data_IF_828415176955
#
_entry.id   IF_828415176955
#
_cell.length_a   1.000
_cell.length_b   1.000
_cell.length_c   1.000
_cell.angle_alpha   90.00
_cell.angle_beta   90.00
_cell.angle_gamma   90.00
#
_symmetry.space_group_name_H-M   'P 1'
#
loop_
_entity.id
_entity.type
_entity.pdbx_description
1 polymer ?
#
# COMPACT_ATOMS: atom_id res chain seq x y z
N UNK A 1 26.39 77.99 -28.63
CA UNK A 1 26.52 77.00 -27.62
C UNK A 1 25.92 77.41 -26.32
N UNK A 2 24.98 77.11 -26.51
CA UNK A 2 23.92 77.41 -26.01
C UNK A 2 22.55 76.97 -26.10
N UNK A 3 21.94 75.83 -24.88
CA UNK A 3 20.66 74.77 -25.99
C UNK A 3 21.16 73.19 -25.39
N UNK A 4 21.05 72.87 -24.14
CA UNK A 4 21.12 71.58 -23.93
C UNK A 4 20.62 70.76 -23.01
N UNK A 5 19.95 71.71 -22.05
CA UNK A 5 18.97 71.99 -20.73
C UNK A 5 17.85 72.59 -20.81
N UNK A 6 16.76 71.20 -21.23
CA UNK A 6 15.36 71.38 -20.35
C UNK A 6 14.17 70.48 -21.52
N UNK A 7 14.47 68.99 -21.17
CA UNK A 7 13.16 68.26 -21.03
C UNK A 7 13.46 67.06 -20.64
N UNK A 8 13.47 67.09 -19.04
CA UNK A 8 13.01 65.79 -18.30
C UNK A 8 11.79 65.93 -17.64
N UNK A 9 10.56 64.93 -18.33
CA UNK A 9 9.45 65.09 -17.75
C UNK A 9 9.37 64.51 -16.28
N UNK A 10 8.88 65.34 -15.46
CA UNK A 10 8.93 65.47 -14.29
C UNK A 10 7.87 64.17 -13.94
N UNK A 11 7.74 62.82 -14.03
CA UNK A 11 6.87 61.58 -14.04
C UNK A 11 7.64 60.89 -13.08
N UNK A 12 8.36 61.33 -12.30
CA UNK A 12 9.15 60.67 -11.25
C UNK A 12 8.90 60.90 -9.39
N UNK A 13 8.14 61.62 -9.83
CA UNK A 13 7.93 62.19 -7.58
C UNK A 13 6.40 62.05 -7.63
N UNK A 14 5.64 60.59 -8.12
CA UNK A 14 4.71 60.54 -7.05
C UNK A 14 4.64 58.59 -7.03
N UNK A 15 5.10 57.83 -6.22
CA UNK A 15 5.32 56.58 -5.27
C UNK A 15 5.49 56.73 -4.17
N UNK A 16 4.11 57.45 -3.44
CA UNK A 16 3.73 57.20 -2.47
C UNK A 16 3.88 55.75 -2.19
N UNK A 17 4.86 55.28 -1.52
CA UNK A 17 4.79 53.32 -1.07
C UNK A 17 3.58 53.47 -0.42
N UNK A 18 2.34 52.58 -0.60
CA UNK A 18 1.37 52.35 0.02
C UNK A 18 1.81 51.71 1.45
N UNK A 19 1.50 52.96 2.43
CA UNK A 19 1.56 52.54 4.20
C UNK A 19 0.94 50.81 4.32
N UNK A 20 1.53 50.64 5.01
CA UNK A 20 1.47 49.29 5.52
C UNK A 20 -0.02 48.81 5.61
N UNK A 21 -0.38 47.85 4.47
CA UNK A 21 -1.81 47.58 4.52
C UNK A 21 -1.54 46.25 5.70
N UNK A 22 -1.55 46.81 6.40
CA UNK A 22 -2.38 45.66 8.18
C UNK A 22 -3.46 44.55 7.58
N UNK A 23 -2.77 43.20 8.27
CA UNK A 23 -4.15 42.67 7.35
C UNK A 23 -5.29 42.76 7.21
N UNK A 24 -5.90 43.10 6.46
CA UNK A 24 -7.36 43.77 5.90
C UNK A 24 -8.16 43.32 6.95
N UNK A 25 -9.05 43.86 7.71
CA UNK A 25 -10.34 42.64 9.06
C UNK A 25 -10.76 41.96 8.09
N UNK A 26 -10.93 42.06 6.87
CA UNK A 26 -11.80 40.73 5.66
C UNK A 26 -11.11 39.75 5.72
N UNK A 27 -9.48 39.30 5.87
CA UNK A 27 -8.99 38.65 5.53
C UNK A 27 -8.95 37.65 6.80
N UNK A 28 -9.25 38.64 8.93
CA UNK A 28 -8.95 37.70 9.93
C UNK A 28 -10.73 37.24 9.71
N UNK A 29 -11.43 38.40 9.43
CA UNK A 29 -13.35 36.99 9.80
C UNK A 29 -13.06 36.09 8.39
N UNK A 30 -12.27 36.11 7.04
CA UNK A 30 -12.81 34.90 6.70
C UNK A 30 -11.71 33.87 6.67
N UNK A 31 -10.49 33.88 7.06
CA UNK A 31 -9.45 32.85 8.47
C UNK A 31 -10.25 32.46 9.09
N UNK A 32 -11.25 33.23 9.63
CA UNK A 32 -11.57 32.87 11.35
C UNK A 32 -12.88 31.92 10.89
N UNK A 33 -13.48 32.28 9.80
CA UNK A 33 -14.91 31.20 9.36
C UNK A 33 -14.32 30.30 8.53
N UNK A 34 -13.61 29.95 7.69
CA UNK A 34 -12.61 29.07 7.50
C UNK A 34 -11.86 27.89 8.76
N UNK A 35 -12.00 28.50 9.56
CA UNK A 35 -11.18 27.81 10.77
C UNK A 35 -12.82 27.17 11.51
N UNK A 36 -13.60 27.90 11.76
CA UNK A 36 -14.50 26.99 12.24
C UNK A 36 -15.27 26.24 11.77
N UNK A 37 -15.43 26.39 10.21
CA UNK A 37 -15.66 25.35 9.27
C UNK A 37 -15.01 23.80 9.60
N UNK A 38 -13.21 24.16 9.22
CA UNK A 38 -12.94 22.98 9.40
C UNK A 38 -12.29 22.02 10.13
N UNK A 39 -12.52 22.76 11.90
CA UNK A 39 -12.86 22.18 13.01
C UNK A 39 -13.60 20.97 13.65
N UNK A 40 -14.85 20.87 13.01
CA UNK A 40 -15.98 20.06 12.95
C UNK A 40 -15.82 18.79 12.18
N UNK A 41 -15.51 19.31 10.89
CA UNK A 41 -15.10 18.28 10.16
C UNK A 41 -13.80 17.49 10.16
N UNK A 42 -13.06 18.21 10.78
CA UNK A 42 -11.56 17.29 11.25
C UNK A 42 -11.77 16.11 12.25
N UNK A 43 -12.94 16.83 13.29
CA UNK A 43 -13.24 16.10 14.51
C UNK A 43 -13.59 15.13 14.13
N UNK A 44 -15.13 15.04 13.11
CA UNK A 44 -15.42 14.10 12.80
C UNK A 44 -14.93 12.93 12.15
N UNK A 45 -13.75 13.29 11.31
CA UNK A 45 -13.14 12.84 10.65
C UNK A 45 -12.07 11.87 11.27
N UNK A 46 -11.31 12.63 12.65
CA UNK A 46 -11.02 11.39 13.79
C UNK A 46 -11.77 10.57 14.16
N UNK A 47 -12.77 10.92 14.87
CA UNK A 47 -13.81 9.86 15.35
C UNK A 47 -14.08 9.03 14.55
N UNK A 48 -14.41 9.28 12.90
CA UNK A 48 -14.82 8.31 12.10
C UNK A 48 -13.13 7.33 11.80
N UNK A 49 -12.36 7.95 11.79
CA UNK A 49 -10.71 7.40 11.42
C UNK A 49 -10.63 6.29 12.68
N UNK A 50 -10.98 6.85 13.69
CA UNK A 50 -10.59 6.23 15.22
C UNK A 50 -11.35 4.99 15.84
N UNK A 51 -12.88 5.34 14.91
CA UNK A 51 -13.55 4.14 14.64
C UNK A 51 -13.50 3.21 14.19
N UNK A 52 -12.84 3.30 12.90
CA UNK A 52 -12.69 2.56 11.38
C UNK A 52 -10.93 1.42 12.34
N UNK A 53 -10.41 2.36 12.60
CA UNK A 53 -9.18 1.51 13.31
C UNK A 53 -9.50 0.94 14.56
N UNK A 54 -10.14 1.28 15.23
CA UNK A 54 -10.95 0.34 16.58
C UNK A 54 -11.71 -0.97 15.92
N UNK A 55 -12.74 -0.78 15.01
CA UNK A 55 -13.59 -1.83 14.08
C UNK A 55 -13.13 -2.40 12.88
N UNK A 56 -11.54 -2.02 12.37
CA UNK A 56 -10.77 -2.23 11.62
C UNK A 56 -11.03 -4.11 11.22
N UNK A 57 -10.91 -4.73 12.25
CA UNK A 57 -10.89 -6.40 12.81
C UNK A 57 -12.23 -6.93 12.47
N UNK A 58 -13.61 -6.28 12.71
CA UNK A 58 -15.07 -6.23 12.40
C UNK A 58 -15.46 -6.22 11.29
N UNK A 59 -14.67 -5.05 10.78
CA UNK A 59 -15.18 -4.40 9.39
C UNK A 59 -14.29 -5.14 8.17
N UNK A 60 -13.05 -5.66 8.72
CA UNK A 60 -12.36 -6.86 7.79
C UNK A 60 -12.71 -8.08 7.63
N UNK A 61 -13.27 -8.43 9.03
CA UNK A 61 -14.26 -9.95 9.28
C UNK A 61 -15.70 -9.98 9.12
N UNK A 62 -16.47 -8.97 8.87
CA UNK A 62 -17.47 -8.94 8.56
C UNK A 62 -17.92 -9.82 7.37
N UNK A 63 -19.10 -10.45 7.49
CA UNK A 63 -19.91 -11.29 6.71
C UNK A 63 -20.79 -10.81 6.70
N UNK A 64 -21.94 -10.72 5.69
CA UNK A 64 -23.07 -10.01 5.81
C UNK A 64 -23.84 -11.39 6.38
N UNK A 65 -24.63 -11.20 7.42
CA UNK A 65 -25.79 -12.23 7.27
C UNK A 65 -26.32 -12.80 6.35
N UNK A 66 -26.60 -14.19 6.90
CA UNK A 66 -27.67 -15.16 5.49
C UNK A 66 -29.23 -14.14 5.69
N UNK A 67 -29.60 -13.53 4.80
CA UNK A 67 -30.81 -13.08 4.79
C UNK A 67 -31.90 -13.92 4.97
N UNK A 68 -32.48 -14.45 6.92
CA UNK A 68 -33.51 -15.09 7.41
C UNK A 68 -34.00 -13.50 8.41
N UNK A 69 -35.16 -13.84 8.68
CA UNK A 69 -36.07 -12.76 9.24
C UNK A 69 -36.30 -12.69 10.60
N UNK A 70 -35.09 -12.68 11.68
CA UNK A 70 -34.87 -12.53 12.53
C UNK A 70 -34.56 -10.81 12.57
N UNK A 71 -35.10 -10.12 14.25
CA UNK A 71 -35.60 -8.70 14.34
C UNK A 71 -34.17 -8.54 14.74
N UNK A 72 -33.26 -7.72 13.85
CA UNK A 72 -31.64 -7.53 13.56
C UNK A 72 -31.23 -6.47 14.65
N UNK A 73 -30.09 -7.00 14.65
CA UNK A 73 -28.86 -6.31 15.55
C UNK A 73 -28.70 -5.19 14.29
N UNK A 74 -28.81 -4.02 15.12
CA UNK A 74 -28.67 -2.54 14.12
C UNK A 74 -27.71 -2.96 13.07
N UNK A 75 -27.48 -2.33 11.50
CA UNK A 75 -26.25 -2.24 11.00
C UNK A 75 -25.21 -1.73 11.17
N UNK A 76 -24.35 -2.04 11.18
CA UNK A 76 -22.76 -1.39 11.71
C UNK A 76 -22.76 0.30 11.12
N UNK A 77 -23.63 0.42 10.19
CA UNK A 77 -23.87 2.14 8.79
C UNK A 77 -24.70 2.49 10.23
N UNK A 78 -26.09 1.84 10.50
CA UNK A 78 -26.91 2.64 11.12
C UNK A 78 -26.45 2.83 12.75
N UNK A 79 -25.28 1.86 13.29
CA UNK A 79 -24.68 2.56 14.11
C UNK A 79 -24.06 3.66 14.33
N UNK A 80 -23.11 3.30 13.22
CA UNK A 80 -22.22 4.75 12.32
C UNK A 80 -22.70 6.25 12.39
N UNK A 81 -24.79 6.12 11.99
CA UNK A 81 -25.33 6.78 11.65
C UNK A 81 -25.35 7.86 13.55
N UNK A 82 -26.04 6.46 13.65
CA UNK A 82 -26.36 7.36 15.18
C UNK A 82 -25.76 7.79 16.18
N UNK A 83 -24.35 6.88 16.15
CA UNK A 83 -22.99 8.23 16.87
C UNK A 83 -22.46 9.39 15.62
N UNK A 84 -22.50 9.26 14.68
CA UNK A 84 -22.33 10.65 13.91
C UNK A 84 -23.44 11.87 14.27
N UNK A 85 -24.44 11.23 14.81
CA UNK A 85 -25.68 12.73 15.22
C UNK A 85 -25.55 12.73 16.44
N UNK A 86 -25.05 12.51 17.24
CA UNK A 86 -24.88 12.14 19.16
C UNK A 86 -23.61 13.45 18.81
N UNK A 87 -22.59 12.74 17.84
CA UNK A 87 -21.52 13.66 17.88
C UNK A 87 -21.66 15.24 17.55
N UNK A 88 -22.26 15.33 16.85
CA UNK A 88 -22.86 16.40 16.22
C UNK A 88 -23.37 17.31 17.07
N UNK A 89 -24.29 16.81 17.61
CA UNK A 89 -25.94 17.20 18.33
C UNK A 89 -24.57 17.90 19.68
N UNK A 90 -23.61 16.81 20.45
CA UNK A 90 -22.99 16.98 21.39
C UNK A 90 -21.66 18.67 21.34
N UNK A 91 -21.23 18.12 19.90
CA UNK A 91 -20.11 19.38 19.91
C UNK A 91 -20.79 20.90 19.84
N UNK A 92 -22.34 20.95 19.60
CA UNK A 92 -23.32 21.82 18.91
C UNK A 92 -23.49 22.89 20.48
N UNK A 93 -23.36 21.96 21.40
CA UNK A 93 -23.82 22.51 22.79
C UNK A 93 -22.47 23.26 23.55
N UNK A 94 -21.44 22.68 23.09
CA UNK A 94 -20.14 23.53 24.03
C UNK A 94 -20.19 25.05 23.47
N UNK A 95 -20.03 25.61 24.58
CA UNK A 95 -19.89 27.35 24.88
C UNK A 95 -18.11 27.06 25.17
N UNK A 96 -17.20 27.43 24.17
CA UNK A 96 -16.30 27.53 24.41
C UNK A 96 -15.14 28.90 24.45
N UNK A 97 -14.82 28.78 25.74
CA UNK A 97 -13.95 30.15 25.91
C UNK A 97 -12.50 30.57 25.07
N UNK A 98 -11.85 31.42 24.79
CA UNK A 98 -10.96 31.79 23.75
C UNK A 98 -9.81 30.70 23.93
N UNK A 99 -9.26 30.82 24.80
CA UNK A 99 -7.79 29.75 25.72
C UNK A 99 -8.29 28.38 25.65
N UNK A 100 -9.73 28.20 25.94
CA UNK A 100 -9.91 26.24 25.28
C UNK A 100 -9.47 25.80 24.07
N UNK A 101 -9.69 26.72 23.21
CA UNK A 101 -9.51 26.38 21.56
C UNK A 101 -8.24 25.83 21.70
N UNK A 102 -6.84 26.73 21.85
CA UNK A 102 -5.77 26.52 21.75
C UNK A 102 -5.11 24.62 22.66
N UNK A 103 -5.84 24.67 23.87
CA UNK A 103 -5.38 23.24 24.37
C UNK A 103 -6.94 21.94 23.64
N UNK A 104 -7.44 22.72 23.30
CA UNK A 104 -8.51 21.77 22.44
C UNK A 104 -7.62 21.24 21.51
N UNK A 105 -7.02 22.03 20.18
CA UNK A 105 -6.51 22.16 19.27
C UNK A 105 -4.77 20.85 19.66
N UNK A 106 -4.41 21.45 20.07
CA UNK A 106 -3.36 20.62 20.82
C UNK A 106 -3.74 18.64 21.22
N UNK A 107 -5.14 18.98 22.32
CA UNK A 107 -5.31 17.83 22.37
C UNK A 107 -5.50 16.33 21.52
N UNK A 108 -6.58 17.50 20.57
CA UNK A 108 -7.12 16.47 19.40
C UNK A 108 -5.52 16.20 18.79
N UNK A 109 -4.62 17.17 18.66
CA UNK A 109 -3.51 17.27 17.56
C UNK A 109 -2.70 15.64 18.21
N UNK A 110 -2.58 15.70 19.85
CA UNK A 110 -1.70 14.51 20.48
C UNK A 110 -2.85 13.22 19.93
N UNK A 111 -4.15 13.36 20.46
CA UNK A 111 -4.76 12.37 20.41
C UNK A 111 -4.34 11.83 18.50
N UNK A 112 -4.32 12.85 17.48
CA UNK A 112 -4.17 12.13 16.32
C UNK A 112 -3.30 11.56 16.17
N UNK A 113 -1.99 11.67 16.72
CA UNK A 113 -0.84 11.15 16.71
C UNK A 113 -0.89 10.15 17.33
N UNK A 114 -1.29 10.10 18.71
CA UNK A 114 -1.06 8.94 19.29
C UNK A 114 -1.74 7.72 18.78
N UNK A 115 -3.13 7.99 18.20
CA UNK A 115 -3.49 6.87 16.99
C UNK A 115 -3.01 6.32 15.52
N UNK A 116 -2.60 7.17 15.28
CA UNK A 116 -1.42 7.30 13.85
C UNK A 116 -0.51 6.57 15.34
N UNK A 117 0.43 6.98 15.66
CA UNK A 117 1.90 5.99 16.18
C UNK A 117 0.77 4.54 16.91
N UNK A 118 0.01 4.59 16.83
CA UNK A 118 -0.55 2.68 17.28
C UNK A 118 -1.04 2.03 16.06
N UNK A 119 -1.53 2.38 15.34
CA UNK A 119 -2.08 1.79 13.83
C UNK A 119 -0.66 2.07 13.06
N UNK A 120 0.69 2.70 13.56
CA UNK A 120 1.78 2.38 12.44
C UNK A 120 2.42 1.33 13.28
N UNK A 121 2.20 1.30 14.57
CA UNK A 121 3.05 -0.10 15.23
C UNK A 121 2.47 -1.07 14.85
N UNK A 122 0.94 -1.40 14.67
CA UNK A 122 0.31 -2.51 14.62
C UNK A 122 0.46 -3.07 13.29
N UNK A 123 0.74 -1.69 12.38
CA UNK A 123 0.83 -2.45 11.24
C UNK A 123 2.39 -2.82 10.58
N UNK A 124 3.56 -1.88 11.03
CA UNK A 124 4.82 -2.78 11.23
C UNK A 124 4.81 -4.23 11.98
N UNK A 125 4.16 -4.14 13.00
CA UNK A 125 4.31 -5.76 13.62
C UNK A 125 3.53 -6.64 12.72
N UNK A 126 2.67 -6.70 12.34
CA UNK A 126 2.54 -7.65 10.63
C UNK A 126 3.09 -7.46 9.55
N UNK A 127 3.71 -6.10 9.47
CA UNK A 127 4.39 -6.60 8.12
C UNK A 127 5.98 -7.37 8.41
N UNK A 128 6.44 -6.95 9.60
CA UNK A 128 7.77 -7.47 9.71
C UNK A 128 8.22 -9.23 9.57
N UNK A 129 7.23 -10.01 9.14
CA UNK A 129 7.25 -11.40 8.72
C UNK A 129 7.73 -11.32 7.59
N UNK A 130 9.35 -11.31 7.33
CA UNK A 130 9.54 -12.14 6.55
C UNK A 130 9.69 -12.20 4.62
N UNK A 131 10.42 -12.54 3.71
CA UNK A 131 11.19 -11.85 2.80
C UNK A 131 10.67 -11.92 1.39
N UNK A 132 10.62 -10.91 0.48
CA UNK A 132 10.83 -11.36 -0.95
C UNK A 132 11.68 -9.84 -1.61
N UNK A 133 12.86 -10.53 -1.97
CA UNK A 133 13.69 -8.86 -2.74
C UNK A 133 14.31 -9.33 -4.29
N UNK A 134 13.55 -9.44 -5.10
CA UNK A 134 14.03 -9.62 -5.87
C UNK A 134 13.05 -9.09 -6.89
N UNK A 135 11.83 -8.50 -7.15
CA UNK A 135 10.80 -7.69 -8.00
C UNK A 135 10.98 -6.78 -8.67
N UNK A 136 12.82 -6.18 -8.25
CA UNK A 136 12.99 -5.11 -9.35
C UNK A 136 13.02 -5.65 -10.86
N UNK A 137 14.07 -6.48 -10.81
CA UNK A 137 14.74 -7.19 -12.15
C UNK A 137 13.78 -7.81 -13.45
N UNK A 138 12.63 -7.86 -12.99
CA UNK A 138 11.37 -8.36 -13.55
C UNK A 138 10.34 -7.49 -14.31
N UNK A 139 9.95 -6.30 -13.69
CA UNK A 139 9.54 -5.27 -14.42
C UNK A 139 10.18 -4.51 -15.43
N UNK A 140 11.23 -4.47 -15.62
CA UNK A 140 11.94 -3.51 -16.41
C UNK A 140 12.44 -4.34 -17.84
N UNK A 141 12.32 -6.42 -17.96
CA UNK A 141 12.37 -6.74 -18.77
C UNK A 141 10.79 -7.15 -19.56
N UNK A 142 9.66 -7.12 -18.69
CA UNK A 142 8.23 -7.18 -18.79
C UNK A 142 7.65 -5.52 -20.09
N UNK A 143 8.20 -4.94 -19.87
CA UNK A 143 7.99 -3.49 -21.08
C UNK A 143 8.06 -3.67 -22.32
N UNK A 144 9.20 -4.69 -22.28
CA UNK A 144 10.30 -4.50 -24.15
C UNK A 144 9.48 -5.43 -24.43
N UNK A 145 8.52 -6.25 -24.53
CA UNK A 145 7.97 -6.89 -25.19
C UNK A 145 6.42 -6.77 -25.15
N UNK A 146 5.61 -5.77 -26.16
CA UNK A 146 4.30 -6.40 -27.41
C UNK A 146 3.73 -5.36 -26.75
N UNK A 147 3.08 -4.33 -27.37
CA UNK A 147 1.94 -3.56 -27.04
C UNK A 147 0.48 -4.01 -27.76
N UNK A 148 0.69 -5.17 -28.72
CA UNK A 148 -0.66 -5.49 -29.34
C UNK A 148 -1.30 -6.79 -30.00
N UNK A 149 0.06 -7.69 -29.51
CA UNK A 149 -0.88 -9.14 -29.66
C UNK A 149 -0.74 -9.95 -28.56
N UNK A 150 -0.94 -9.53 -27.29
CA UNK A 150 -0.97 -9.93 -25.89
C UNK A 150 -1.94 -10.57 -25.54
N UNK A 151 -3.25 -10.41 -25.70
CA UNK A 151 -4.25 -10.64 -25.47
C UNK A 151 -4.60 -12.13 -25.09
N UNK A 152 -4.21 -13.09 -26.78
CA UNK A 152 -4.07 -14.74 -26.72
C UNK A 152 -2.93 -15.08 -26.09
N UNK A 153 -1.66 -14.72 -25.84
CA UNK A 153 -0.52 -15.14 -25.08
C UNK A 153 -0.80 -14.73 -23.38
N UNK A 154 -1.66 -13.93 -23.37
CA UNK A 154 -2.03 -13.50 -21.62
C UNK A 154 -2.58 -15.05 -20.99
N UNK A 155 -3.31 -16.02 -21.95
CA UNK A 155 -3.88 -16.79 -21.33
C UNK A 155 -2.82 -18.45 -21.27
N UNK A 156 -1.77 -18.20 -21.70
CA UNK A 156 -1.19 -19.11 -21.73
C UNK A 156 0.44 -18.98 -21.24
N UNK A 157 0.54 -17.60 -20.94
CA UNK A 157 1.31 -16.95 -20.08
C UNK A 157 1.66 -17.47 -18.45
N UNK A 158 0.83 -17.95 -18.11
CA UNK A 158 1.02 -18.55 -16.64
C UNK A 158 1.67 -20.45 -16.64
N UNK A 159 1.02 -21.28 -17.71
CA UNK A 159 1.93 -22.64 -17.93
C UNK A 159 3.16 -21.60 -18.12
N UNK A 160 3.26 -21.28 -18.99
CA UNK A 160 4.76 -20.85 -19.42
C UNK A 160 5.64 -20.24 -18.27
N UNK A 161 5.07 -19.65 -17.35
CA UNK A 161 6.13 -19.01 -16.30
C UNK A 161 6.00 -20.75 -15.76
N UNK A 162 5.31 -21.34 -15.01
CA UNK A 162 5.43 -22.15 -14.35
C UNK A 162 6.18 -23.35 -14.73
N UNK A 163 6.29 -23.79 -15.82
CA UNK A 163 7.26 -24.60 -17.22
C UNK A 163 8.58 -24.11 -16.91
N UNK A 164 8.90 -22.78 -17.09
CA UNK A 164 10.16 -22.15 -16.99
C UNK A 164 11.33 -21.93 -15.49
N UNK A 165 10.13 -21.89 -14.32
CA UNK A 165 11.01 -22.30 -13.10
C UNK A 165 11.25 -23.56 -12.97
N UNK A 166 10.04 -24.36 -13.42
CA UNK A 166 9.82 -25.60 -13.12
C UNK A 166 11.48 -26.32 -14.05
N UNK A 167 11.69 -25.88 -14.98
CA UNK A 167 12.97 -26.14 -15.68
C UNK A 167 14.04 -25.38 -14.83
N UNK A 168 13.81 -24.45 -14.78
CA UNK A 168 15.42 -23.89 -13.50
C UNK A 168 15.64 -24.55 -12.32
N UNK A 169 14.44 -25.30 -11.67
CA UNK A 169 14.57 -26.09 -10.50
C UNK A 169 15.33 -27.36 -10.97
N UNK A 170 14.64 -27.97 -11.94
CA UNK A 170 15.99 -28.73 -12.43
C UNK A 170 17.04 -28.86 -12.87
N UNK A 171 17.55 -27.88 -13.61
CA UNK A 171 18.75 -27.42 -14.07
C UNK A 171 19.55 -27.13 -12.88
N UNK A 172 19.41 -26.56 -11.61
CA UNK A 172 19.98 -26.56 -10.55
C UNK A 172 20.11 -27.71 -10.00
N UNK A 173 19.12 -28.52 -9.66
CA UNK A 173 19.24 -29.60 -9.30
C UNK A 173 20.10 -30.66 -9.83
N UNK A 174 20.30 -30.28 -11.39
CA UNK A 174 21.07 -31.39 -11.70
C UNK A 174 22.80 -30.71 -11.36
N UNK A 175 22.95 -30.21 -11.57
CA UNK A 175 24.61 -29.16 -10.88
C UNK A 175 24.38 -29.40 -9.80
N UNK A 176 23.76 -29.54 -8.74
CA UNK A 176 24.24 -30.37 -7.56
C UNK A 176 24.01 -31.42 -7.48
N UNK A 177 23.97 -32.26 -8.19
CA UNK A 177 24.09 -33.20 -8.84
C UNK A 177 25.10 -34.38 -8.77
N UNK A 178 25.58 -33.19 -9.92
CA UNK A 178 26.55 -33.67 -10.32
C UNK A 178 27.99 -33.12 -9.48
N UNK A 179 27.84 -32.57 -8.53
CA UNK A 179 28.89 -32.17 -7.66
C UNK A 179 29.80 -31.23 -7.87
N UNK A 180 28.98 -30.49 -9.26
CA UNK A 180 29.51 -29.21 -10.14
C UNK A 180 29.24 -27.61 -8.99
N UNK A 181 28.13 -28.07 -8.01
CA UNK A 181 27.93 -26.79 -7.30
C UNK A 181 28.82 -26.93 -6.31
N UNK A 182 29.44 -25.31 -6.41
CA UNK A 182 30.45 -24.93 -5.07
C UNK A 182 29.57 -24.43 -4.28
N UNK A 183 29.93 -24.34 -2.65
CA UNK A 183 29.74 -23.79 -1.67
C UNK A 183 28.62 -22.79 -1.59
N UNK A 184 28.24 -22.02 -2.89
CA UNK A 184 27.20 -21.53 -2.94
C UNK A 184 26.32 -21.85 -3.78
N UNK A 185 25.03 -22.22 -3.63
CA UNK A 185 24.49 -22.92 -4.23
C UNK A 185 23.07 -21.52 -4.38
N UNK A 186 23.44 -20.96 -5.53
CA UNK A 186 22.14 -20.53 -6.28
C UNK A 186 20.56 -20.54 -6.11
N UNK A 187 20.44 -19.45 -4.72
CA UNK A 187 18.92 -20.10 -4.31
C UNK A 187 17.61 -19.53 -5.68
N UNK A 188 16.78 -20.45 -5.62
CA UNK A 188 15.95 -20.33 -6.71
C UNK A 188 14.64 -19.11 -6.03
N UNK A 189 14.23 -18.31 -6.52
CA UNK A 189 13.30 -17.63 -5.97
C UNK A 189 12.04 -17.58 -6.65
N UNK A 190 10.94 -17.68 -5.87
CA UNK A 190 9.50 -18.40 -6.99
C UNK A 190 8.86 -17.47 -6.90
N UNK A 191 9.06 -16.03 -6.61
CA UNK A 191 8.15 -14.60 -6.77
C UNK A 191 8.04 -14.37 -7.89
N UNK A 192 7.95 -14.67 -9.09
CA UNK A 192 7.45 -14.37 -10.23
C UNK A 192 6.33 -15.18 -10.33
N UNK A 193 6.62 -16.79 -9.76
CA UNK A 193 5.19 -17.94 -10.12
C UNK A 193 4.16 -17.58 -9.30
N UNK A 194 4.51 -16.52 -8.25
CA UNK A 194 3.35 -16.50 -6.80
C UNK A 194 2.92 -15.31 -7.79
N UNK A 195 3.18 -14.45 -8.32
CA UNK A 195 2.60 -13.12 -9.51
C UNK A 195 1.72 -13.55 -10.29
N UNK A 196 1.89 -14.47 -11.07
CA UNK A 196 1.42 -14.71 -12.11
C UNK A 196 0.23 -15.66 -10.85
N UNK A 197 0.22 -16.35 -10.00
CA UNK A 197 -1.09 -17.00 -9.66
C UNK A 197 -1.71 -16.22 -9.43
N UNK A 198 -1.34 -15.20 -8.56
CA UNK A 198 -2.42 -13.86 -8.47
C UNK A 198 -3.08 -13.14 -9.13
N UNK A 199 -2.61 -13.57 -10.44
CA UNK A 199 -3.54 -12.58 -11.86
C UNK A 199 -4.68 -13.58 -11.97
N UNK A 200 -4.51 -14.97 -11.39
CA UNK A 200 -5.59 -16.44 -12.07
C UNK A 200 -6.77 -15.88 -12.01
N UNK A 201 -7.61 -15.34 -10.62
CA UNK A 201 -8.63 -14.50 -10.28
C UNK A 201 -9.12 -13.71 -11.16
N UNK A 202 -8.27 -13.12 -11.71
CA UNK A 202 -8.54 -11.64 -12.12
C UNK A 202 -8.78 -12.10 -14.05
N UNK A 203 -8.36 -13.16 -14.30
CA UNK A 203 -8.11 -13.50 -16.16
C UNK A 203 -9.35 -13.82 -16.38
N UNK A 204 -10.00 -14.87 -15.36
CA UNK A 204 -11.29 -15.65 -15.78
C UNK A 204 -12.60 -14.67 -16.11
N UNK A 205 -12.89 -13.93 -17.26
CA UNK A 205 -13.65 -13.49 -17.90
C UNK A 205 -14.94 -14.49 -17.90
N UNK A 206 -15.73 -14.63 -16.79
CA UNK A 206 -16.68 -15.12 -16.87
C UNK A 206 -17.42 -14.54 -15.48
N UNK A 207 -18.98 -14.54 -15.90
CA UNK A 207 -19.88 -14.22 -14.65
C UNK A 207 -19.56 -15.65 -13.28
N UNK A 208 -18.47 -15.75 -12.76
CA UNK A 208 -17.99 -16.71 -11.62
C UNK A 208 -18.88 -15.87 -10.58
N UNK A 209 -19.73 -16.31 -10.09
CA UNK A 209 -19.99 -15.57 -8.92
C UNK A 209 -19.28 -15.29 -7.62
N UNK A 210 -19.03 -14.40 -7.19
CA UNK A 210 -18.48 -13.71 -6.34
C UNK A 210 -17.68 -14.36 -4.90
N UNK A 211 -18.51 -15.29 -4.86
CA UNK A 211 -18.22 -16.65 -3.58
C UNK A 211 -17.07 -17.24 -4.11
N UNK A 212 -17.07 -17.78 -5.75
CA UNK A 212 -16.02 -18.68 -6.14
C UNK A 212 -15.03 -18.57 -6.30
N UNK A 213 -15.08 -16.82 -6.82
CA UNK A 213 -13.73 -15.78 -7.07
C UNK A 213 -12.64 -15.78 -5.95
N UNK A 214 -13.62 -15.85 -4.80
CA UNK A 214 -13.01 -15.59 -3.39
C UNK A 214 -12.37 -17.09 -2.97
N UNK A 215 -13.03 -18.20 -3.26
CA UNK A 215 -12.74 -19.45 -2.86
C UNK A 215 -11.44 -19.44 -3.88
N UNK A 216 -11.39 -19.35 -5.17
CA UNK A 216 -10.15 -19.51 -6.03
C UNK A 216 -9.15 -19.01 -5.21
N UNK A 217 -9.37 -17.61 -5.07
CA UNK A 217 -8.07 -16.60 -4.29
C UNK A 217 -7.87 -17.35 -3.20
N UNK A 218 -8.47 -17.54 -2.19
CA UNK A 218 -8.26 -18.75 -1.27
C UNK A 218 -7.62 -19.88 -1.27
N UNK A 219 -7.57 -20.88 -2.48
CA UNK A 219 -6.67 -22.11 -3.00
C UNK A 219 -5.20 -21.14 -3.20
N UNK A 220 -5.57 -20.53 -3.87
CA UNK A 220 -4.48 -19.98 -4.64
C UNK A 220 -3.66 -19.63 -3.69
N UNK A 221 -3.95 -18.25 -2.75
CA UNK A 221 -3.32 -18.64 -1.64
C UNK A 221 -2.54 -19.35 0.12
N UNK A 222 -3.06 -20.81 -0.37
CA UNK A 222 -2.70 -22.10 0.28
C UNK A 222 -1.37 -22.56 -0.91
N UNK A 223 -1.94 -22.55 -1.96
CA UNK A 223 -0.59 -23.27 -3.29
C UNK A 223 0.89 -22.29 -2.67
N UNK A 224 0.46 -20.78 -2.74
CA UNK A 224 1.74 -19.82 -2.34
C UNK A 224 2.10 -20.25 -0.92
N UNK A 225 1.76 -20.28 -0.26
CA UNK A 225 2.14 -21.04 0.64
C UNK A 225 2.54 -22.21 1.28
N UNK A 226 2.34 -23.20 0.85
CA UNK A 226 3.26 -24.46 0.02
C UNK A 226 4.55 -23.92 -0.66
N UNK A 227 4.30 -23.23 -1.86
CA UNK A 227 5.58 -23.00 -2.41
C UNK A 227 6.55 -22.45 -2.16
N UNK A 228 5.54 -21.41 -0.75
CA UNK A 228 7.50 -20.70 -0.32
C UNK A 228 7.43 -21.57 1.20
N UNK A 229 6.76 -22.32 1.49
CA UNK A 229 7.63 -23.49 2.24
C UNK A 229 8.29 -24.31 1.73
N UNK A 230 8.00 -25.06 0.57
CA UNK A 230 9.14 -25.73 -0.10
C UNK A 230 10.05 -24.78 -0.40
N UNK A 231 10.24 -23.07 -1.17
CA UNK A 231 11.15 -22.41 -1.21
C UNK A 231 12.40 -21.94 0.06
N UNK A 232 11.37 -21.90 1.23
CA UNK A 232 12.28 -22.14 2.57
C UNK A 232 13.26 -23.13 2.99
N UNK A 233 12.74 -24.64 2.77
CA UNK A 233 13.14 -25.56 2.87
C UNK A 233 15.03 -25.65 2.20
N UNK A 234 14.80 -24.84 0.53
CA UNK A 234 16.07 -24.80 0.40
C UNK A 234 17.44 -24.01 1.10
N UNK A 235 16.87 -23.52 2.15
CA UNK A 235 17.78 -23.22 3.35
C UNK A 235 18.26 -24.54 4.06
N UNK A 236 17.69 -25.63 3.98
CA UNK A 236 17.89 -27.26 4.49
C UNK A 236 18.29 -28.05 3.80
N UNK A 237 17.74 -28.82 3.02
CA UNK A 237 17.55 -29.61 2.07
C UNK A 237 17.29 -28.69 0.57
N UNK A 238 18.66 -28.37 0.26
CA UNK A 238 18.34 -27.81 -0.82
C UNK A 238 18.16 -29.02 -2.13
N UNK A 239 18.55 -30.18 -2.40
CA UNK A 239 18.57 -31.14 -3.60
C UNK A 239 16.90 -31.54 -3.15
N UNK A 240 16.20 -31.78 -1.96
CA UNK A 240 15.07 -32.20 -1.85
C UNK A 240 14.57 -31.40 -2.30
N UNK A 241 14.24 -29.67 -1.49
CA UNK A 241 13.57 -28.11 -2.04
C UNK A 241 13.49 -28.09 -3.45
N UNK A 242 14.46 -28.64 -4.22
CA UNK A 242 14.68 -28.29 -5.83
C UNK A 242 13.71 -29.45 -6.51
N UNK A 243 13.63 -30.26 -6.54
CA UNK A 243 12.63 -31.58 -7.14
C UNK A 243 11.32 -31.54 -6.33
N UNK A 244 11.11 -31.39 -4.86
CA UNK A 244 9.45 -30.94 -4.57
C UNK A 244 8.97 -29.83 -5.90
N UNK A 245 10.17 -28.76 -5.81
CA UNK A 245 9.20 -27.42 -6.08
C UNK A 245 9.31 -27.95 -8.25
N UNK A 246 10.03 -28.54 -8.55
CA UNK A 246 9.59 -28.55 -9.56
C UNK A 246 8.62 -29.65 -10.52
N UNK A 247 8.36 -31.00 -9.06
CA UNK A 247 7.14 -31.80 -9.04
C UNK A 247 5.82 -30.57 -9.31
N UNK A 248 6.03 -29.80 -7.96
CA UNK A 248 4.70 -28.86 -7.57
C UNK A 248 4.38 -28.04 -8.58
N UNK A 249 5.32 -27.26 -9.17
CA UNK A 249 5.48 -26.25 -10.26
C UNK A 249 4.84 -26.95 -11.85
N UNK A 250 5.01 -28.51 -11.87
CA UNK A 250 4.63 -29.37 -13.58
C UNK A 250 3.34 -29.31 -12.85
N UNK A 251 2.86 -29.97 -11.84
CA UNK A 251 1.49 -30.43 -11.25
C UNK A 251 0.68 -28.92 -11.77
N UNK A 252 1.08 -27.94 -10.95
CA UNK A 252 0.06 -26.44 -11.23
C UNK A 252 0.40 -26.28 -12.62
N UNK A 253 1.07 -26.22 -13.20
CA UNK A 253 1.13 -26.22 -15.19
C UNK A 253 0.34 -26.86 -15.58
N UNK A 254 0.35 -28.29 -15.42
CA UNK A 254 -0.74 -29.44 -15.86
C UNK A 254 -2.17 -28.79 -15.75
N UNK A 255 -2.25 -29.20 -14.13
CA UNK A 255 -4.10 -28.59 -13.47
C UNK A 255 -4.40 -27.26 -14.15
N UNK A 256 -3.42 -25.80 -14.44
CA UNK A 256 -3.73 -25.11 -14.90
C UNK A 256 -4.04 -25.09 -17.19
N UNK A 257 -3.34 -25.95 -17.23
CA UNK A 257 -3.55 -26.25 -18.45
C UNK A 257 -4.51 -27.19 -18.87
N UNK A 258 -5.37 -27.47 -17.82
CA UNK A 258 -6.91 -28.25 -18.29
C UNK A 258 -7.86 -27.66 -17.56
N UNK A 259 -7.99 -26.00 -17.05
CA UNK A 259 -8.35 -25.60 -16.73
C UNK A 259 -8.58 -25.32 -15.17
N UNK A 260 -8.55 -26.71 -14.46
CA UNK A 260 -8.83 -26.60 -12.89
C UNK A 260 -8.23 -25.43 -11.80
N UNK A 261 -8.27 -24.48 -12.32
CA UNK A 261 -7.80 -23.29 -11.25
C UNK A 261 -7.87 -23.34 -10.16
N UNK A 262 -8.92 -23.70 -9.62
CA UNK A 262 -9.59 -23.78 -7.93
C UNK A 262 -9.30 -25.26 -7.48
N UNK A 263 -7.85 -26.48 -8.11
CA UNK A 263 -8.07 -27.30 -7.54
C UNK A 263 -6.25 -27.59 -8.30
N UNK A 264 -5.15 -26.73 -8.10
CA UNK A 264 -4.12 -26.74 -8.85
C UNK A 264 -3.13 -27.40 -8.04
N UNK A 265 -3.24 -27.51 -6.95
CA UNK A 265 -2.45 -28.32 -5.68
C UNK A 265 -3.52 -29.62 -5.24
N UNK A 266 -3.23 -30.75 -4.82
CA UNK A 266 -4.05 -31.51 -3.79
C UNK A 266 -3.90 -31.16 -2.22
N UNK A 267 -4.86 -32.07 -1.91
CA UNK A 267 -4.55 -31.23 -0.34
C UNK A 267 -3.60 -31.44 0.27
N UNK A 268 -3.21 -33.34 0.10
CA UNK A 268 -1.78 -33.11 0.39
C UNK A 268 -0.46 -32.65 -0.15
N UNK A 269 -0.67 -32.00 -0.75
CA UNK A 269 0.50 -31.61 -1.25
C UNK A 269 0.76 -30.14 -0.89
N UNK A 270 -0.43 -29.76 -0.33
CA UNK A 270 -0.49 -28.08 -0.10
C UNK A 270 0.33 -28.84 1.81
N UNK A 271 -0.39 -29.53 2.17
CA UNK A 271 -0.05 -29.90 3.57
C UNK A 271 -0.64 -28.94 4.49
N UNK A 272 0.07 -28.51 6.01
CA UNK A 272 -0.23 -27.61 6.73
C UNK A 272 0.29 -25.85 6.18
N UNK A 273 0.30 -25.73 5.05
CA UNK A 273 1.15 -24.70 4.72
C UNK A 273 0.27 -23.54 4.74
N UNK A 274 0.77 -22.36 5.68
CA UNK A 274 0.45 -21.19 6.45
C UNK A 274 -0.38 -20.17 4.99
N UNK A 275 -1.54 -19.96 5.15
CA UNK A 275 -2.25 -19.19 3.97
C UNK A 275 -1.52 -17.88 3.77
N UNK A 276 -1.28 -17.60 2.40
CA UNK A 276 -0.38 -16.38 2.12
C UNK A 276 -2.10 -15.50 1.70
N UNK A 277 -1.73 -14.40 2.55
CA UNK A 277 -2.81 -13.10 1.93
C UNK A 277 -2.20 -12.32 1.06
N UNK A 278 -2.47 -11.50 -0.24
CA UNK A 278 -1.95 -10.81 -0.95
C UNK A 278 -2.22 -9.38 -0.36
N UNK A 279 -1.49 -8.69 0.44
CA UNK A 279 -1.52 -7.36 1.25
C UNK A 279 -1.02 -6.06 0.48
N UNK A 280 -1.08 -6.47 -0.91
CA UNK A 280 -0.10 -5.24 -1.30
C UNK A 280 -0.98 -4.38 -1.46
N UNK A 281 -1.95 -4.02 -1.90
CA UNK A 281 -3.61 -3.07 -2.15
C UNK A 281 -3.28 -2.73 -0.57
N UNK A 282 -3.13 -3.42 0.96
CA UNK A 282 -3.50 -3.03 2.76
C UNK A 282 -2.32 -1.83 2.31
N UNK A 283 -0.67 -2.67 1.72
CA UNK A 283 0.40 -1.55 1.94
C UNK A 283 0.05 -0.22 1.37
N UNK A 284 -0.32 -0.22 0.21
CA UNK A 284 -0.39 0.68 -0.65
C UNK A 284 -1.65 1.70 0.26
N UNK A 285 -2.76 1.27 1.00
CA UNK A 285 -3.59 1.90 1.49
C UNK A 285 -2.70 2.57 2.53
N UNK A 286 -1.69 2.01 3.48
CA UNK A 286 -1.20 2.16 4.36
C UNK A 286 -0.12 2.85 3.89
N UNK A 287 0.41 3.24 2.94
CA UNK A 287 1.19 4.13 2.84
C UNK A 287 0.51 5.36 2.25
N UNK A 288 -0.74 5.12 1.30
CA UNK A 288 -1.15 6.39 0.76
C UNK A 288 -2.11 7.31 2.30
N UNK A 289 -2.68 6.15 3.21
CA UNK A 289 -3.27 6.57 4.50
C UNK A 289 -2.04 7.71 5.15
N UNK A 290 -0.54 7.21 5.29
CA UNK A 290 0.66 7.51 6.39
C UNK A 290 1.10 8.88 5.78
N UNK A 291 1.23 9.11 4.16
CA UNK A 291 1.34 10.20 4.17
C UNK A 291 -0.07 11.28 3.74
N UNK A 292 -1.20 11.18 3.68
CA UNK A 292 -2.38 11.89 3.69
C UNK A 292 -2.14 12.71 5.44
N UNK A 293 -1.98 11.96 6.42
CA UNK A 293 -1.77 12.00 7.65
C UNK A 293 -0.95 12.96 7.66
N UNK A 294 0.33 12.61 7.48
CA UNK A 294 1.79 13.21 7.73
C UNK A 294 1.55 14.78 7.11
N UNK A 295 0.76 14.86 5.83
CA UNK A 295 0.25 16.41 5.41
C UNK A 295 -0.27 16.95 5.98
N UNK A 296 -1.44 16.28 6.11
CA UNK A 296 -2.75 16.86 7.63
C UNK A 296 -2.15 17.71 8.42
N UNK A 297 -1.04 16.90 9.09
CA UNK A 297 -0.13 16.97 10.64
C UNK A 297 0.61 18.89 9.84
N UNK A 298 1.68 18.23 9.23
CA UNK A 298 1.79 19.56 8.45
C UNK A 298 1.74 20.98 8.28
N UNK A 299 0.39 20.68 7.61
CA UNK A 299 -1.12 21.96 7.70
C UNK A 299 -1.11 22.35 8.32
N UNK A 300 -1.86 21.27 9.65
CA UNK A 300 -2.29 21.97 10.67
C UNK A 300 -1.55 22.36 11.65
N UNK A 301 0.32 22.48 11.48
CA UNK A 301 0.97 22.90 12.28
C UNK A 301 1.47 24.71 12.01
N UNK A 302 0.54 24.81 10.51
CA UNK A 302 0.37 26.27 9.85
C UNK A 302 1.76 26.24 9.37
N UNK A 303 2.29 25.14 8.49
CA UNK A 303 3.64 25.20 7.96
C UNK A 303 3.17 26.08 6.53
N UNK A 304 3.23 27.17 5.39
CA UNK A 304 3.29 28.48 4.77
C UNK A 304 3.15 27.03 3.32
N UNK A 305 2.46 27.13 2.28
CA UNK A 305 2.06 26.32 1.07
C UNK A 305 2.90 25.96 0.36
N UNK A 306 4.18 27.33 0.34
CA UNK A 306 5.38 27.07 -0.56
C UNK A 306 6.07 25.80 0.04
N UNK A 307 5.96 25.57 1.44
CA UNK A 307 7.09 24.23 2.32
C UNK A 307 6.48 23.29 2.38
N UNK A 308 5.03 22.71 1.84
CA UNK A 308 4.32 21.52 1.36
C UNK A 308 4.67 20.96 0.57
N UNK A 309 4.86 21.67 -0.50
CA UNK A 309 5.34 21.58 -2.35
C UNK A 309 6.34 20.40 -1.80
N UNK A 310 7.55 21.11 -1.30
CA UNK A 310 9.12 20.28 -1.05
C UNK A 310 8.84 18.94 -0.24
N UNK A 311 7.90 19.26 0.64
CA UNK A 311 7.90 18.72 1.88
C UNK A 311 7.63 16.70 1.52
N UNK A 312 6.53 17.24 0.22
CA UNK A 312 5.39 16.30 0.00
C UNK A 312 6.50 14.64 -0.57
N UNK A 313 7.32 15.10 -1.53
CA UNK A 313 8.36 13.91 -1.72
C UNK A 313 8.97 13.23 -0.53
N UNK A 314 9.11 14.38 0.21
CA UNK A 314 10.09 13.67 1.34
C UNK A 314 9.37 13.05 2.16
N UNK A 315 7.94 13.16 2.59
CA UNK A 315 7.30 12.43 3.22
C UNK A 315 6.73 10.76 2.58
N UNK A 316 7.25 10.76 1.27
CA UNK A 316 6.38 9.79 0.53
C UNK A 316 7.64 8.72 0.39
N UNK A 317 8.93 9.72 0.33
CA UNK A 317 10.34 8.64 0.31
C UNK A 317 10.53 8.24 1.46
N UNK A 318 10.07 8.83 2.73
CA UNK A 318 10.47 8.72 4.07
C UNK A 318 9.58 7.93 4.71
N UNK A 319 8.00 7.95 4.46
CA UNK A 319 7.13 6.71 5.23
C UNK A 319 7.30 5.47 4.04
N UNK A 320 7.75 5.75 2.53
CA UNK A 320 8.01 4.91 1.63
C UNK A 320 9.08 4.23 2.28
N UNK A 321 10.24 4.52 2.47
CA UNK A 321 11.48 3.98 3.04
C UNK A 321 10.91 3.67 4.56
N UNK A 322 9.75 3.50 5.23
CA UNK A 322 9.94 3.17 6.62
C UNK A 322 8.53 1.90 6.18
N UNK A 323 7.69 1.94 5.49
CA UNK A 323 6.78 0.76 5.35
C UNK A 323 7.22 -0.11 4.39
N UNK A 324 8.33 0.35 3.42
CA UNK A 324 9.38 -0.96 2.38
C UNK A 324 10.94 -0.77 3.05
N UNK A 325 11.17 -0.61 4.41
CA UNK A 325 12.53 -0.36 4.68
C UNK A 325 13.35 -1.85 4.42
N UNK A 326 12.63 -2.80 4.58
CA UNK A 326 12.91 -4.35 4.42
C UNK A 326 12.85 -4.61 3.20
N UNK A 327 12.77 -2.96 2.07
CA UNK A 327 12.50 -3.42 0.35
C UNK A 327 13.42 -2.61 0.19
N UNK A 328 14.49 -1.69 0.57
CA UNK A 328 15.39 -0.70 0.11
C UNK A 328 16.56 -1.81 -0.67
N UNK A 329 17.05 -0.85 -1.61
CA UNK A 329 18.46 -1.54 -1.60
C UNK A 329 19.68 -1.78 -1.24
N UNK A 330 19.74 -2.81 -1.14
CA UNK A 330 21.01 -3.19 -0.55
C UNK A 330 22.24 -2.40 -0.76
N UNK A 331 23.14 -2.05 0.20
CA UNK A 331 24.21 -1.18 -0.12
C UNK A 331 25.07 -2.12 -1.13
N UNK A 332 25.00 -2.89 -1.54
CA UNK A 332 25.52 -3.34 -2.62
C UNK A 332 25.30 -3.22 -4.17
N UNK A 333 24.05 -3.21 -4.40
CA UNK A 333 23.35 -2.36 -5.08
C UNK A 333 23.50 -1.03 -5.88
N UNK A 334 23.48 -0.12 -4.58
CA UNK A 334 23.64 0.94 -4.31
C UNK A 334 25.24 1.36 -4.73
N UNK A 335 26.41 0.53 -4.32
CA UNK A 335 27.31 0.46 -4.77
C UNK A 335 27.39 0.17 -6.53
N UNK A 336 26.90 -0.72 -6.83
CA UNK A 336 26.84 -1.32 -8.53
C UNK A 336 26.02 0.12 -9.51
N UNK A 337 25.40 0.69 -8.36
CA UNK A 337 24.62 1.79 -9.40
C UNK A 337 26.06 3.26 -9.19
N UNK A 338 26.59 3.46 -8.72
CA UNK A 338 27.52 4.22 -8.40
C UNK A 338 28.90 4.30 -9.33
N UNK A 339 29.39 2.78 -9.39
CA UNK A 339 30.26 2.52 -10.27
C UNK A 339 29.93 2.26 -11.59
N UNK A 340 29.44 3.11 -12.93
CA UNK A 340 29.59 2.35 -14.12
C UNK A 340 30.58 1.65 -14.60
N UNK A 341 30.72 0.56 -14.44
CA UNK A 341 31.74 -0.30 -15.23
C UNK A 341 31.94 0.41 -17.00
#
# INVERSE_FOLDING_TARGET
MREAYEVLPSALVDRSVPVEQGLTPEWVVRWWYAAQISLPISGALFVFYTYLAWNAQEVLTWRPPPTDESPHPKSPVDALREMATSLVDSVRSWNWPEDAFTRLRYLILVMVLMGLASLLVRVLSVVSQRPEHRERRARDKSRRWGDRRHADFSLCWPVVALVLAAVECGREFEKLNSGEAGDDVPKISLSAVERVLWQVPRIRRGSAREHQRRATADHIGRVVGALREAEARQDSDPKQALQDMAVMLLTIAERYAEGKVSQLLDKEQIGDAPKVVHREGLRLLVLGGAVISAMAVAAFAGLPDAALTPLLPLVVITVGILIYRDKGPTPSQLRDLVIPR
#
